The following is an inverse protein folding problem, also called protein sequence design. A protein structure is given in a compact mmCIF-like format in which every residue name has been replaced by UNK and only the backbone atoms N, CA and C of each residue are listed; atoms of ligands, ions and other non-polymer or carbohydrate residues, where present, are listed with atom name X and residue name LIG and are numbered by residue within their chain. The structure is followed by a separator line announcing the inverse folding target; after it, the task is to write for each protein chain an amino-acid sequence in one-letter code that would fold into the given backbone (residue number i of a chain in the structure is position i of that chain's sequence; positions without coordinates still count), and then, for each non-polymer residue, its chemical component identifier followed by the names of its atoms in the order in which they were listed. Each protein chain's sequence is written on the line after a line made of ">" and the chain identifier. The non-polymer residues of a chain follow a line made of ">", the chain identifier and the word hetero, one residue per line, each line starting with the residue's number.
data_IF_313025755090
#
_entry.id   IF_313025755090
#
_cell.length_a   1.000
_cell.length_b   1.000
_cell.length_c   1.000
_cell.angle_alpha   90.00
_cell.angle_beta   90.00
_cell.angle_gamma   90.00
#
_symmetry.space_group_name_H-M   'P 1'
#
loop_
_entity.id
_entity.type
_entity.pdbx_description
1 polymer ?
#
# COMPACT_ATOMS: atom_id res chain seq x y z
N UNK A 1 -18.56 12.68 -3.19
CA UNK A 1 -18.16 11.40 -3.56
C UNK A 1 -17.19 12.04 -4.79
N UNK A 2 -15.50 11.77 -4.63
CA UNK A 2 -14.63 12.24 -5.15
C UNK A 2 -14.20 11.49 -6.71
N UNK A 3 -14.21 11.81 -7.80
CA UNK A 3 -14.05 10.76 -9.09
C UNK A 3 -12.34 10.75 -8.85
N UNK A 4 -11.51 11.39 -8.03
CA UNK A 4 -10.26 11.27 -8.31
C UNK A 4 -9.77 11.55 -7.10
N UNK A 5 -8.74 10.59 -6.89
CA UNK A 5 -8.25 10.45 -5.54
C UNK A 5 -7.61 11.89 -5.10
N UNK A 6 -6.98 12.78 -6.29
CA UNK A 6 -6.43 13.84 -6.41
C UNK A 6 -7.06 15.22 -6.01
N UNK A 7 -8.45 14.49 -6.12
CA UNK A 7 -9.28 15.95 -5.41
C UNK A 7 -9.70 16.17 -4.02
N UNK A 8 -9.11 14.64 -3.75
CA UNK A 8 -10.24 14.65 -1.74
C UNK A 8 -9.39 15.40 -0.90
N UNK A 9 -10.03 15.41 0.20
CA UNK A 9 -9.70 16.35 1.05
C UNK A 9 -8.40 15.72 2.05
N UNK A 10 -8.07 14.11 1.81
CA UNK A 10 -6.94 13.94 2.24
C UNK A 10 -5.66 13.73 1.23
N UNK A 11 -5.67 14.41 0.07
CA UNK A 11 -4.76 14.35 -0.78
C UNK A 11 -4.28 15.86 -0.68
N UNK A 12 -5.39 16.67 -0.55
CA UNK A 12 -5.22 18.45 -0.43
C UNK A 12 -4.09 18.35 0.97
N UNK A 13 -4.76 17.36 2.15
CA UNK A 13 -4.32 17.85 3.20
C UNK A 13 -2.59 17.28 3.25
N UNK A 14 -2.29 15.84 2.81
CA UNK A 14 -0.74 15.70 2.38
C UNK A 14 0.11 16.53 1.82
N UNK A 15 -0.46 16.85 0.51
CA UNK A 15 -0.17 17.84 -0.75
C UNK A 15 0.69 18.67 -0.11
N UNK A 16 -0.41 20.08 1.31
CA UNK A 16 -0.19 20.87 1.87
C UNK A 16 0.80 20.93 3.21
N UNK A 17 0.99 19.44 3.79
CA UNK A 17 1.87 18.54 4.74
C UNK A 17 3.46 18.82 4.39
N UNK A 18 3.08 18.09 2.68
CA UNK A 18 4.83 18.14 2.55
C UNK A 18 5.29 19.47 2.02
N UNK A 19 4.21 20.39 1.41
CA UNK A 19 4.83 21.62 1.13
C UNK A 19 5.27 22.36 2.17
N UNK A 20 4.85 22.55 3.57
CA UNK A 20 5.31 23.15 4.53
C UNK A 20 6.37 22.35 4.93
N UNK A 21 7.05 21.37 4.59
CA UNK A 21 7.94 20.90 5.39
C UNK A 21 9.51 21.59 4.92
N UNK A 22 9.95 21.89 5.83
CA UNK A 22 11.68 22.50 5.99
C UNK A 22 12.17 22.15 4.81
N UNK A 23 12.89 22.83 3.62
CA UNK A 23 13.89 22.09 2.86
C UNK A 23 15.32 22.62 3.67
N UNK A 24 15.94 21.01 3.51
CA UNK A 24 17.43 20.85 4.51
C UNK A 24 18.28 21.70 3.16
N UNK A 25 17.87 21.34 1.96
CA UNK A 25 18.99 21.42 1.09
C UNK A 25 18.17 22.91 -0.27
N UNK A 26 19.47 23.49 -0.77
CA UNK A 26 19.20 24.31 -1.75
C UNK A 26 18.52 23.58 -2.98
N UNK A 27 18.04 22.53 -2.71
CA UNK A 27 17.24 22.19 -4.01
C UNK A 27 15.98 22.87 -4.40
N UNK A 28 16.22 22.79 -5.80
CA UNK A 28 14.63 23.56 -5.99
C UNK A 28 13.68 22.76 -7.02
N UNK A 29 14.14 21.51 -6.38
CA UNK A 29 13.13 20.81 -7.59
C UNK A 29 11.39 20.30 -6.60
N UNK A 30 10.96 20.24 -7.99
CA UNK A 30 9.39 20.38 -7.53
C UNK A 30 8.68 18.99 -6.58
N UNK A 31 8.51 19.21 -5.30
CA UNK A 31 7.71 18.54 -4.82
C UNK A 31 6.26 17.37 -5.26
N UNK A 32 6.30 16.52 -5.55
CA UNK A 32 5.15 15.41 -6.21
C UNK A 32 4.40 14.83 -5.37
N UNK A 33 3.75 14.31 -4.88
CA UNK A 33 2.90 12.80 -4.47
C UNK A 33 3.17 12.11 -5.41
N UNK A 34 2.74 11.10 -5.10
CA UNK A 34 2.70 9.76 -5.75
C UNK A 34 1.55 8.85 -5.06
N UNK A 35 0.19 9.52 -5.16
CA UNK A 35 -0.85 8.37 -3.99
C UNK A 35 -0.58 6.73 -4.46
N UNK A 36 -0.45 5.70 -3.77
CA UNK A 36 -0.59 4.32 -3.44
C UNK A 36 -1.77 4.01 -2.82
N UNK A 37 -2.74 3.22 -3.55
CA UNK A 37 -3.88 2.61 -3.54
C UNK A 37 -3.49 1.02 -3.39
N UNK A 38 -3.75 0.34 -2.60
CA UNK A 38 -2.93 -1.11 -2.57
C UNK A 38 -4.85 -1.90 -2.01
N UNK A 39 -4.98 -3.26 -3.25
CA UNK A 39 -6.03 -3.95 -3.23
C UNK A 39 -5.43 -5.50 -3.49
N UNK A 40 -6.52 -6.04 -2.03
CA UNK A 40 -6.34 -7.62 -2.12
C UNK A 40 -7.90 -8.45 -2.18
N UNK A 41 -7.68 -9.34 -3.18
CA UNK A 41 -8.52 -10.28 -4.02
C UNK A 41 -7.79 -11.80 -3.33
N UNK A 42 -9.37 -12.57 -3.02
CA UNK A 42 -8.97 -14.12 -3.49
C UNK A 42 -8.41 -14.60 -4.76
N UNK A 43 -7.43 -15.22 -5.03
CA UNK A 43 -7.61 -15.78 -6.52
C UNK A 43 -6.90 -17.55 -6.13
N UNK A 44 -7.57 -18.61 -7.01
CA UNK A 44 -7.35 -19.60 -7.27
C UNK A 44 -6.27 -19.84 -7.74
N UNK A 45 -4.87 -19.81 -7.32
CA UNK A 45 -3.59 -20.36 -7.99
C UNK A 45 -3.40 -21.46 -8.63
N UNK A 46 -4.37 -22.20 -8.61
CA UNK A 46 -4.21 -23.68 -9.15
C UNK A 46 -6.25 -24.57 -9.34
N UNK A 47 -5.95 -25.18 -10.75
CA UNK A 47 -7.21 -25.53 -11.42
C UNK A 47 -6.80 -26.79 -10.38
N UNK A 48 -6.36 -28.01 -10.33
CA UNK A 48 -5.78 -29.01 -9.28
C UNK A 48 -4.51 -28.26 -8.34
N UNK A 49 -5.66 -28.01 -7.17
CA UNK A 49 -4.73 -28.23 -6.03
C UNK A 49 -5.69 -26.95 -4.39
N UNK A 50 -5.58 -27.30 -3.49
CA UNK A 50 -6.40 -26.33 -2.40
C UNK A 50 -5.28 -25.40 -2.19
N UNK A 51 -3.98 -24.80 -2.56
CA UNK A 51 -3.43 -23.84 -2.63
C UNK A 51 -4.45 -22.37 -2.68
N UNK A 52 -4.19 -21.51 -2.25
CA UNK A 52 -5.21 -20.65 -1.91
C UNK A 52 -3.63 -18.95 -1.97
N UNK A 53 -4.14 -17.97 -2.75
CA UNK A 53 -3.46 -17.16 -2.26
C UNK A 53 -3.81 -15.71 -2.60
N UNK A 54 -3.71 -14.78 -1.78
CA UNK A 54 -4.24 -13.47 -2.20
C UNK A 54 -3.04 -12.35 -2.81
N UNK A 55 -2.71 -12.17 -3.66
CA UNK A 55 -2.16 -11.19 -4.33
C UNK A 55 -2.56 -9.48 -3.86
N UNK A 56 -1.58 -9.07 -3.78
CA UNK A 56 -1.53 -7.28 -3.38
C UNK A 56 -1.56 -6.77 -4.36
N UNK A 57 -2.33 -5.57 -4.91
CA UNK A 57 -1.97 -5.13 -6.14
C UNK A 57 -1.91 -3.94 -5.84
N UNK A 58 -0.84 -2.98 -6.21
CA UNK A 58 -0.68 -1.26 -6.50
C UNK A 58 -1.36 -1.00 -7.76
N UNK A 59 -1.90 0.64 -7.47
CA UNK A 59 -2.55 1.32 -8.17
C UNK A 59 -2.15 2.52 -7.58
N UNK A 60 -1.39 3.14 -8.73
CA UNK A 60 -1.46 4.96 -8.47
C UNK A 60 -2.42 5.45 -8.57
N UNK A 61 -2.72 6.34 -7.44
CA UNK A 61 -3.91 7.53 -6.93
C UNK A 61 -3.84 8.72 -7.94
N UNK A 62 -2.87 8.85 -8.78
CA UNK A 62 -2.48 10.03 -9.51
C UNK A 62 -3.23 9.60 -10.81
N UNK A 63 -3.61 8.65 -11.00
CA UNK A 63 -4.49 8.30 -12.89
C UNK A 63 -5.91 8.68 -12.12
N UNK A 64 -6.69 8.98 -13.12
CA UNK A 64 -7.79 8.78 -13.06
C UNK A 64 -8.66 7.48 -13.04
N UNK A 65 -9.78 7.70 -12.42
CA UNK A 65 -10.69 6.59 -12.25
C UNK A 65 -10.88 5.55 -13.64
N UNK A 66 -10.98 6.32 -15.08
CA UNK A 66 -11.51 6.10 -16.46
C UNK A 66 -10.06 4.64 -16.50
N UNK A 67 -8.90 5.53 -16.23
CA UNK A 67 -7.72 4.92 -16.70
C UNK A 67 -7.52 3.46 -15.89
N UNK A 68 -7.91 3.39 -14.13
CA UNK A 68 -8.09 2.24 -13.77
C UNK A 68 -9.07 1.15 -14.35
N UNK A 69 -10.17 1.57 -14.94
CA UNK A 69 -11.55 0.45 -15.24
C UNK A 69 -10.90 -0.44 -16.59
N UNK A 70 -9.62 0.52 -17.37
CA UNK A 70 -9.46 -0.24 -18.78
C UNK A 70 -8.74 -1.29 -18.39
N UNK A 71 -9.21 -2.26 -19.21
CA UNK A 71 -8.30 -3.89 -19.11
C UNK A 71 -6.96 -3.77 -19.36
N UNK A 72 -6.80 -2.77 -20.84
CA UNK A 72 -5.35 -2.90 -21.22
C UNK A 72 -4.56 -2.07 -20.79
N UNK A 73 -4.50 -0.84 -19.37
CA UNK A 73 -4.15 -0.20 -18.79
C UNK A 73 -2.74 -0.83 -18.19
N UNK A 74 -2.86 -2.06 -18.19
CA UNK A 74 -1.74 -2.44 -17.10
C UNK A 74 -1.25 -1.54 -15.92
N UNK A 75 -2.29 -1.20 -14.89
CA UNK A 75 -2.09 0.01 -14.48
C UNK A 75 -2.00 -0.60 -13.20
N UNK A 76 -2.68 -2.16 -12.59
CA UNK A 76 -2.74 -3.08 -11.69
C UNK A 76 -1.21 -3.44 -11.72
N UNK A 77 -0.41 -3.38 -10.84
CA UNK A 77 0.71 -3.82 -10.30
C UNK A 77 1.13 -4.93 -9.60
N UNK A 78 1.02 -6.18 -9.53
CA UNK A 78 0.95 -7.39 -8.27
C UNK A 78 2.34 -7.36 -7.48
N UNK A 79 2.08 -6.86 -6.58
CA UNK A 79 3.35 -5.96 -5.61
C UNK A 79 3.76 -7.06 -4.42
N UNK A 80 2.98 -8.16 -4.16
CA UNK A 80 3.11 -9.18 -3.04
C UNK A 80 2.09 -10.36 -2.94
N UNK A 81 2.32 -11.38 -2.73
CA UNK A 81 1.21 -12.23 -2.64
C UNK A 81 1.34 -12.97 -1.16
N UNK A 82 -0.22 -12.86 -0.50
CA UNK A 82 -0.13 -13.63 0.77
C UNK A 82 -0.29 -14.75 0.84
N UNK A 83 0.48 -16.06 1.42
CA UNK A 83 0.00 -17.35 0.84
C UNK A 83 -1.11 -17.80 2.21
N UNK A 84 -1.70 -19.01 1.71
CA UNK A 84 -3.19 -19.27 3.07
C UNK A 84 -2.12 -19.84 4.25
N UNK A 85 -2.88 -19.59 5.28
CA UNK A 85 -1.98 -20.10 6.17
C UNK A 85 -3.51 -21.21 6.87
N UNK A 86 -3.17 -22.70 6.88
CA UNK A 86 -4.18 -23.71 7.35
C UNK A 86 -3.52 -24.57 8.81
N UNK A 87 -4.00 -24.71 9.88
CA UNK A 87 -3.52 -25.94 10.23
C UNK A 87 -4.37 -27.01 10.58
N UNK A 88 -3.97 -28.23 10.88
CA UNK A 88 -4.38 -28.93 10.94
C UNK A 88 -5.43 -29.49 11.52
N UNK A 89 -6.26 -30.43 11.69
CA UNK A 89 -8.06 -30.07 12.01
C UNK A 89 -7.94 -30.63 13.36
N UNK A 90 -6.90 -29.91 14.58
CA UNK A 90 -7.66 -30.68 16.38
C UNK A 90 -8.42 -29.47 16.46
N UNK A 91 -9.41 -29.66 17.17
CA UNK A 91 -10.81 -29.12 17.61
C UNK A 91 -10.45 -27.76 18.40
N UNK A 92 -9.90 -26.81 18.17
CA UNK A 92 -9.53 -25.45 19.25
C UNK A 92 -9.10 -24.93 18.90
N UNK A 93 -8.57 -24.55 17.63
CA UNK A 93 -7.42 -23.35 17.26
C UNK A 93 -7.87 -22.02 16.90
N UNK A 94 -9.15 -21.73 16.78
CA UNK A 94 -9.94 -20.32 16.11
C UNK A 94 -8.87 -19.69 15.81
N UNK A 95 -8.61 -19.13 17.44
CA UNK A 95 -8.28 -17.85 17.76
C UNK A 95 -6.52 -17.68 17.82
N UNK A 96 -6.03 -19.00 17.79
CA UNK A 96 -4.65 -19.08 16.92
C UNK A 96 -4.53 -18.74 15.83
N UNK A 97 -4.87 -19.57 15.15
CA UNK A 97 -5.44 -18.92 13.55
C UNK A 97 -5.74 -17.95 12.85
N UNK A 98 -6.55 -17.01 13.65
CA UNK A 98 -6.84 -15.63 13.65
C UNK A 98 -5.39 -14.85 14.05
N UNK A 99 -4.78 -14.93 15.15
CA UNK A 99 -3.20 -14.47 15.52
C UNK A 99 -2.08 -14.98 14.44
N UNK A 100 -2.34 -15.71 13.74
CA UNK A 100 -1.11 -16.15 12.77
C UNK A 100 -1.61 -15.23 11.40
N UNK A 101 -2.39 -15.34 11.10
CA UNK A 101 -2.89 -14.83 10.27
C UNK A 101 -3.01 -13.10 9.95
N UNK A 102 -3.25 -12.68 11.28
CA UNK A 102 -2.46 -11.52 11.72
C UNK A 102 -1.09 -10.89 11.72
N UNK A 103 -0.70 -11.88 12.11
CA UNK A 103 1.22 -11.51 12.40
C UNK A 103 1.74 -11.82 10.79
N UNK A 104 1.26 -12.74 9.87
CA UNK A 104 1.56 -13.03 8.57
C UNK A 104 1.60 -11.62 7.78
N UNK A 105 0.08 -11.40 7.82
CA UNK A 105 0.07 -9.66 7.54
C UNK A 105 0.77 -9.06 7.63
N UNK A 106 1.36 -8.79 8.78
CA UNK A 106 2.12 -7.79 9.38
C UNK A 106 3.74 -8.01 9.01
N UNK A 107 4.26 -9.04 9.05
CA UNK A 107 5.36 -9.86 8.26
C UNK A 107 5.19 -9.18 6.72
N UNK A 108 4.48 -9.84 6.07
CA UNK A 108 4.08 -9.20 4.85
C UNK A 108 4.53 -7.61 4.18
N UNK A 109 3.41 -6.91 5.20
CA UNK A 109 3.65 -5.52 5.21
C UNK A 109 4.80 -5.02 5.63
N UNK A 110 5.57 -5.47 6.73
CA UNK A 110 7.02 -5.32 7.07
C UNK A 110 8.32 -5.62 5.88
N UNK A 111 7.78 -6.20 5.14
CA UNK A 111 8.67 -6.69 3.78
C UNK A 111 8.80 -5.87 3.25
N UNK A 112 6.91 -5.59 2.49
CA UNK A 112 6.69 -4.45 1.71
C UNK A 112 7.16 -2.84 1.39
N UNK A 113 6.76 -2.62 3.30
CA UNK A 113 7.66 -1.23 3.63
C UNK A 113 8.89 -1.26 4.37
N UNK A 114 9.91 -1.78 3.83
CA UNK A 114 10.94 -1.72 3.94
C UNK A 114 11.38 -0.28 4.46
N UNK A 115 13.16 -0.15 4.87
CA UNK A 115 13.87 0.78 5.23
C UNK A 115 13.84 1.80 3.89
N UNK A 116 13.77 1.63 2.67
CA UNK A 116 13.87 2.42 1.67
C UNK A 116 12.83 2.62 1.51
N UNK A 117 11.56 2.10 1.70
CA UNK A 117 10.36 2.32 1.28
C UNK A 117 9.78 4.13 2.49
N UNK A 118 10.14 3.39 3.47
CA UNK A 118 9.63 4.07 5.15
C UNK A 118 10.68 6.04 4.73
N UNK A 119 12.03 5.79 3.79
CA UNK A 119 12.84 6.87 4.08
C UNK A 119 12.55 7.76 2.85
N UNK A 120 11.83 7.31 1.47
CA UNK A 120 11.19 7.58 0.94
C UNK A 120 9.91 8.40 1.14
N UNK A 121 9.03 7.51 1.81
CA UNK A 121 8.15 8.22 2.73
C UNK A 121 7.96 9.32 3.41
N UNK A 122 9.13 9.29 4.29
CA UNK A 122 9.75 10.51 5.27
C UNK A 122 10.52 11.93 4.22
N UNK A 123 11.09 11.34 3.53
CA UNK A 123 11.94 12.75 3.17
C UNK A 123 11.65 12.87 1.50
N UNK A 124 11.31 11.70 0.43
CA UNK A 124 11.35 11.34 -0.51
C UNK A 124 12.10 10.84 -1.50
N UNK A 125 11.79 10.42 -2.76
CA UNK A 125 12.89 9.58 -3.71
C UNK A 125 12.61 10.43 -5.03
N UNK A 126 14.32 10.80 -5.48
CA UNK A 126 14.32 12.15 -7.02
C UNK A 126 13.96 10.85 -7.70
N UNK A 127 13.28 11.17 -8.58
CA UNK A 127 12.97 10.16 -9.71
C UNK A 127 12.64 10.73 -10.97
N UNK A 128 13.28 10.78 -12.04
CA UNK A 128 12.81 11.36 -13.79
C UNK A 128 11.72 10.84 -13.85
N UNK A 129 10.67 11.73 -13.94
CA UNK A 129 8.91 11.70 -15.02
C UNK A 129 9.52 11.00 -16.09
N UNK A 130 8.35 10.93 -16.91
CA UNK A 130 8.41 10.71 -18.34
C UNK A 130 8.82 12.14 -19.40
N UNK A 131 8.47 13.12 -18.83
CA UNK A 131 9.01 14.78 -19.52
C UNK A 131 10.20 14.81 -19.35
N UNK A 132 11.05 13.98 -18.64
CA UNK A 132 12.09 14.28 -18.77
C UNK A 132 12.83 15.07 -17.66
N UNK A 133 11.71 15.56 -16.35
CA UNK A 133 12.04 15.94 -15.32
C UNK A 133 12.36 15.84 -14.09
N UNK A 134 13.08 16.01 -13.30
CA UNK A 134 13.59 15.20 -11.98
C UNK A 134 12.35 15.93 -11.19
N UNK A 135 11.87 15.04 -10.09
CA UNK A 135 10.91 15.35 -8.97
C UNK A 135 11.33 15.07 -7.85
N UNK A 136 11.09 15.55 -6.47
CA UNK A 136 11.12 15.01 -5.42
C UNK A 136 10.02 14.15 -5.41
N UNK A 137 9.82 12.63 -5.55
CA UNK A 137 8.28 12.08 -5.20
C UNK A 137 8.29 11.65 -3.64
N UNK A 138 7.24 12.06 -2.96
CA UNK A 138 6.46 11.24 -2.27
C UNK A 138 5.81 9.89 -1.67
N UNK A 139 5.96 9.18 -1.81
CA UNK A 139 4.76 8.13 -1.74
C UNK A 139 3.73 8.51 -0.44
N UNK A 140 2.40 8.44 -0.81
CA UNK A 140 1.59 8.28 0.19
C UNK A 140 0.43 7.16 0.03
N UNK A 141 0.49 6.41 1.13
CA UNK A 141 -0.42 5.11 1.27
C UNK A 141 -1.91 6.17 1.48
N UNK A 142 -2.85 5.93 0.47
CA UNK A 142 -4.12 6.55 0.53
C UNK A 142 -5.89 5.52 1.03
N UNK A 143 -5.31 4.59 0.58
CA UNK A 143 -6.40 3.56 0.67
C UNK A 143 -5.55 1.85 0.23
N UNK A 144 -6.80 1.75 1.65
CA UNK A 144 -6.11 -0.48 1.04
C UNK A 144 -7.44 -0.94 1.09
N UNK A 145 -8.16 -1.77 0.45
CA UNK A 145 -9.24 -2.65 0.52
C UNK A 145 -8.65 -3.90 0.15
N UNK A 146 -9.49 -4.37 0.67
CA UNK A 146 -9.28 -6.41 0.95
C UNK A 146 -10.40 -7.41 1.68
N UNK A 147 -10.39 -8.31 0.29
CA UNK A 147 -11.38 -9.32 0.47
C UNK A 147 -10.85 -10.04 1.30
N UNK A 148 -9.35 -10.41 1.75
CA UNK A 148 -8.55 -10.70 3.06
C UNK A 148 -9.49 -10.37 4.30
N UNK A 149 -9.91 -11.76 4.90
CA UNK A 149 -10.78 -11.95 5.76
C UNK A 149 -10.98 -10.82 6.52
N UNK A 150 -12.40 -9.79 6.66
CA UNK A 150 -12.27 -8.99 7.03
C UNK A 150 -12.82 -8.76 8.65
N UNK A 151 -12.22 -10.20 9.29
CA UNK A 151 -12.32 -10.23 10.70
C UNK A 151 -11.25 -9.75 11.76
N UNK A 152 -10.34 -9.73 10.61
CA UNK A 152 -8.60 -9.74 11.23
C UNK A 152 -7.79 -8.23 11.40
N UNK A 153 -8.21 -7.67 10.62
CA UNK A 153 -7.46 -6.11 10.08
C UNK A 153 -8.41 -4.83 9.79
N UNK A 154 -9.00 -3.98 10.54
CA UNK A 154 -9.78 -2.96 9.96
C UNK A 154 -9.24 -1.86 9.26
N UNK A 155 -9.88 -1.37 8.28
CA UNK A 155 -9.14 -0.36 8.00
C UNK A 155 -8.22 1.15 8.98
N UNK A 156 -8.81 1.31 10.18
CA UNK A 156 -8.03 1.73 11.11
C UNK A 156 -6.83 0.87 11.66
N UNK A 157 -6.72 -0.21 12.00
CA UNK A 157 -5.75 -1.11 12.10
C UNK A 157 -4.82 -1.38 11.37
N UNK A 158 -5.30 -0.91 9.90
CA UNK A 158 -4.03 -0.99 8.89
C UNK A 158 -3.53 0.48 8.68
N UNK A 159 -4.04 1.53 9.02
CA UNK A 159 -3.68 2.66 9.27
C UNK A 159 -2.76 3.19 10.57
N UNK A 160 -2.78 2.26 11.89
CA UNK A 160 -2.46 2.02 12.82
C UNK A 160 -1.19 1.62 12.82
N UNK A 161 -1.00 0.51 12.26
CA UNK A 161 0.08 -0.30 11.80
C UNK A 161 1.10 0.49 10.68
N UNK A 162 0.64 0.53 9.62
CA UNK A 162 1.26 0.98 8.41
C UNK A 162 2.14 2.79 8.92
N UNK A 163 1.10 3.32 10.02
CA UNK A 163 1.71 4.79 11.25
C UNK A 163 2.68 4.36 11.95
N UNK A 164 2.42 3.27 12.59
CA UNK A 164 3.45 2.41 13.73
C UNK A 164 4.94 2.20 12.69
N UNK A 165 4.78 1.35 11.10
CA UNK A 165 6.04 1.20 10.62
C UNK A 165 6.56 2.70 10.11
N UNK A 166 5.78 3.57 9.71
CA UNK A 166 6.42 4.77 9.25
C UNK A 166 7.13 5.68 10.59
N UNK A 167 6.48 5.55 11.64
CA UNK A 167 7.40 5.92 12.69
C UNK A 167 7.99 5.52 13.33
N UNK A 168 8.02 4.27 13.80
CA UNK A 168 8.71 3.28 14.46
C UNK A 168 10.55 3.36 13.58
N UNK A 169 10.50 3.77 12.24
CA UNK A 169 12.13 3.44 11.54
C UNK A 169 12.13 1.75 11.87
N UNK A 170 11.78 1.03 10.79
CA UNK A 170 11.61 0.32 10.70
C UNK A 170 12.99 -0.54 11.21
N UNK A 171 12.61 -1.88 12.16
CA UNK A 171 13.30 -2.74 12.79
C UNK A 171 14.43 -3.35 12.07
#
# INVERSE_FOLDING_TARGET
>A
LYDKLYTSNAWHTAHNDMQKQQREDNCTLERVIVGLMFWSDSTHLTQFGHATAWPVYLFFGNLSKYEHVSASSGLCHPVAFIPSVSFCPRKNHAGLLAHCKHELFHAIWGIMLDNEFIEAYRSSIVITCHDGVLHHVYPRIFTYSADYPEKYITVEQFRSSIHRYICAGGQ
#
